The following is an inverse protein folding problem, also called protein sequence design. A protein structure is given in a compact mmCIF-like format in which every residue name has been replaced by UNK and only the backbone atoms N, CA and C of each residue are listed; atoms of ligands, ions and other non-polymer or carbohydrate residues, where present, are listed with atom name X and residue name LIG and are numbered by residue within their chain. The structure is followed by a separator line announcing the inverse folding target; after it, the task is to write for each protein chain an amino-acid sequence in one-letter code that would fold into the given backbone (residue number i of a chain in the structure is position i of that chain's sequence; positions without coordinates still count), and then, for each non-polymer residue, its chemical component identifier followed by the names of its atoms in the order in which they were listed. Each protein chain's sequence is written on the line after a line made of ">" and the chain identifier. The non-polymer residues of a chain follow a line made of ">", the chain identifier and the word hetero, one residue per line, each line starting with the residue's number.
data_IF_776643401917
#
_entry.id   IF_776643401917
#
_cell.length_a   1.000
_cell.length_b   1.000
_cell.length_c   1.000
_cell.angle_alpha   90.00
_cell.angle_beta   90.00
_cell.angle_gamma   90.00
#
_symmetry.space_group_name_H-M   'P 1'
#
loop_
_entity.id
_entity.type
_entity.pdbx_description
1 polymer ?
#
# COMPACT_ATOMS: atom_id res chain seq x y z
N UNK A 1 7.95 44.71 -28.40
CA UNK A 1 8.41 42.90 -28.90
C UNK A 1 8.33 42.41 -27.31
N UNK A 2 9.82 43.01 -26.65
CA UNK A 2 10.20 42.62 -24.95
C UNK A 2 8.88 41.87 -24.37
N UNK A 3 8.06 43.21 -24.26
CA UNK A 3 6.79 42.93 -23.12
C UNK A 3 5.62 41.83 -23.74
N UNK A 4 5.59 41.68 -24.61
CA UNK A 4 4.82 40.45 -25.48
C UNK A 4 5.22 39.03 -24.87
N UNK A 5 6.70 38.88 -25.12
CA UNK A 5 7.31 37.78 -24.75
C UNK A 5 6.99 37.03 -22.86
N UNK A 6 7.22 38.27 -22.16
CA UNK A 6 7.32 38.14 -20.55
C UNK A 6 5.78 37.45 -20.27
N UNK A 7 4.67 38.45 -20.90
CA UNK A 7 3.37 38.35 -21.49
C UNK A 7 2.88 36.73 -21.39
N UNK A 8 3.51 36.09 -22.21
CA UNK A 8 3.33 34.60 -22.93
C UNK A 8 3.79 34.16 -21.73
N UNK A 9 5.04 34.35 -21.29
CA UNK A 9 5.48 33.57 -20.01
C UNK A 9 4.84 32.88 -18.90
N UNK A 10 4.30 34.40 -18.61
CA UNK A 10 3.44 34.49 -17.54
C UNK A 10 2.22 33.52 -17.92
N UNK A 11 1.75 33.79 -18.83
CA UNK A 11 0.44 32.76 -19.32
C UNK A 11 0.65 31.57 -19.07
N UNK A 12 2.48 31.04 -19.26
CA UNK A 12 2.05 29.52 -19.48
C UNK A 12 2.69 28.79 -17.98
N UNK A 13 3.00 29.74 -17.37
CA UNK A 13 3.39 29.21 -16.06
C UNK A 13 2.13 29.35 -15.24
N UNK A 14 0.79 30.11 -15.84
CA UNK A 14 -0.70 29.80 -15.06
C UNK A 14 -1.11 28.53 -15.27
N UNK A 15 -0.63 28.04 -16.80
CA UNK A 15 -1.21 27.33 -17.12
C UNK A 15 -1.01 25.81 -16.53
N UNK A 16 0.10 25.98 -16.28
CA UNK A 16 1.02 24.82 -16.09
C UNK A 16 0.98 24.28 -14.75
N UNK A 17 0.33 25.34 -13.50
CA UNK A 17 -0.10 25.55 -12.07
C UNK A 17 -0.99 24.60 -12.02
N UNK A 18 -2.03 25.15 -12.77
CA UNK A 18 -3.82 24.83 -12.79
C UNK A 18 -3.68 23.17 -13.24
N UNK A 19 -2.74 23.15 -14.23
CA UNK A 19 -2.51 21.47 -14.92
C UNK A 19 -2.14 20.38 -13.48
N UNK A 20 -1.39 21.26 -12.43
CA UNK A 20 -0.55 19.82 -11.34
C UNK A 20 -1.72 20.61 -10.47
N UNK A 21 -2.56 20.86 -9.82
CA UNK A 21 -3.86 20.98 -9.29
C UNK A 21 -4.48 20.02 -9.50
N UNK A 22 -5.04 20.24 -10.93
CA UNK A 22 -6.29 19.23 -11.00
C UNK A 22 -5.92 17.34 -10.91
N UNK A 23 -4.06 17.25 -11.36
CA UNK A 23 -3.68 15.86 -10.95
C UNK A 23 -3.91 15.83 -9.51
N UNK A 24 -3.86 16.07 -8.41
CA UNK A 24 -3.74 15.53 -6.89
C UNK A 24 -4.83 15.53 -6.29
N UNK A 25 -5.94 15.39 -7.00
CA UNK A 25 -7.52 15.07 -6.40
C UNK A 25 -7.79 13.97 -6.59
N UNK A 26 -7.26 12.77 -6.74
CA UNK A 26 -7.34 11.27 -6.92
C UNK A 26 -7.93 10.76 -5.20
N UNK A 27 -9.03 10.84 -5.04
CA UNK A 27 -9.87 10.62 -3.94
C UNK A 27 -9.67 8.77 -4.05
N UNK A 28 -8.51 8.03 -3.01
CA UNK A 28 -9.06 7.30 -3.16
C UNK A 28 -10.20 6.46 -1.83
N UNK A 29 -11.22 6.31 -2.50
CA UNK A 29 -12.38 5.58 -2.32
C UNK A 29 -12.28 4.23 -1.90
N UNK A 30 -11.80 3.94 -0.39
CA UNK A 30 -11.76 2.51 0.15
C UNK A 30 -13.33 2.43 0.89
N UNK A 31 -13.65 1.93 0.13
CA UNK A 31 -15.52 1.08 0.37
C UNK A 31 -15.02 0.18 1.35
N UNK A 32 -15.47 0.37 2.90
CA UNK A 32 -14.94 -0.64 3.94
C UNK A 32 -16.49 -1.38 3.67
N UNK A 33 -16.46 -2.86 3.54
CA UNK A 33 -17.13 -3.87 3.63
C UNK A 33 -17.00 -4.18 4.84
N UNK A 34 -18.10 -3.93 5.33
CA UNK A 34 -18.29 -4.81 6.72
C UNK A 34 -18.73 -6.21 6.24
N UNK A 35 -17.76 -7.01 5.76
CA UNK A 35 -18.19 -8.55 5.50
C UNK A 35 -18.15 -9.36 6.95
N UNK A 36 -19.68 -9.89 7.00
CA UNK A 36 -19.77 -10.92 7.98
C UNK A 36 -18.76 -12.26 8.15
N UNK A 37 -17.78 -12.27 9.28
CA UNK A 37 -16.61 -12.78 9.42
C UNK A 37 -16.81 -14.58 9.56
N UNK A 38 -16.57 -15.32 8.66
CA UNK A 38 -17.52 -15.90 8.55
C UNK A 38 -15.78 -17.11 8.99
N UNK A 39 -14.97 -16.93 8.75
CA UNK A 39 -13.67 -17.35 8.89
C UNK A 39 -13.14 -16.94 9.87
N UNK A 40 -12.17 -17.82 10.96
CA UNK A 40 -11.47 -17.18 12.08
C UNK A 40 -10.51 -16.52 11.59
N UNK A 41 -10.10 -15.16 12.31
CA UNK A 41 -8.73 -14.56 12.43
C UNK A 41 -7.84 -14.93 12.58
N UNK A 42 -6.53 -15.48 11.56
CA UNK A 42 -5.54 -15.73 12.04
C UNK A 42 -4.45 -14.80 11.93
N UNK A 43 -3.66 -14.46 13.48
CA UNK A 43 -2.50 -14.01 12.95
C UNK A 43 -0.96 -14.02 13.14
N UNK A 44 -0.26 -13.46 12.18
CA UNK A 44 1.11 -14.19 11.85
C UNK A 44 1.77 -12.44 12.07
N UNK A 45 3.06 -12.76 13.07
CA UNK A 45 3.89 -11.20 13.63
C UNK A 45 4.98 -11.67 12.24
N UNK A 46 5.16 -10.92 11.11
CA UNK A 46 6.04 -10.69 10.60
C UNK A 46 7.59 -10.46 10.94
N UNK A 47 7.47 -8.57 11.88
CA UNK A 47 8.12 -8.15 12.15
C UNK A 47 8.49 -6.75 12.18
N UNK A 48 9.87 -5.89 11.84
CA UNK A 48 10.00 -4.62 12.06
C UNK A 48 10.87 -4.77 10.34
N UNK A 49 10.12 -3.83 9.21
CA UNK A 49 10.39 -4.28 8.14
C UNK A 49 9.88 -2.40 7.65
N UNK A 50 10.51 -1.97 6.62
CA UNK A 50 10.27 -0.71 6.17
C UNK A 50 8.85 -1.07 5.43
N UNK A 51 8.53 -1.98 4.56
CA UNK A 51 7.09 -2.40 4.16
C UNK A 51 6.99 -3.96 3.66
N UNK A 52 6.26 -4.15 3.64
CA UNK A 52 5.47 -5.27 3.53
C UNK A 52 4.30 -5.28 2.42
N UNK A 53 4.27 -6.55 1.37
CA UNK A 53 2.89 -6.64 0.93
C UNK A 53 2.52 -7.80 0.74
N UNK A 54 1.15 -8.06 0.08
CA UNK A 54 0.52 -9.29 -0.07
C UNK A 54 1.05 -8.94 -1.40
N UNK A 55 1.32 -10.35 -2.04
CA UNK A 55 2.02 -10.91 -3.69
C UNK A 55 1.34 -11.94 -4.11
N UNK A 56 0.50 -12.30 -3.18
CA UNK A 56 -0.29 -13.83 -3.85
C UNK A 56 -1.65 -13.97 -2.47
N UNK A 57 -2.49 -14.28 -3.13
CA UNK A 57 -3.37 -15.18 -1.88
C UNK A 57 -4.19 -16.55 -2.58
N UNK A 58 -4.21 -17.58 -1.79
CA UNK A 58 -5.05 -18.09 -1.96
C UNK A 58 -6.30 -18.50 -1.29
N UNK A 59 -7.94 -18.52 -1.84
CA UNK A 59 -8.70 -17.80 -0.91
C UNK A 59 -9.57 -19.53 -0.86
N UNK A 60 -10.32 -20.12 0.48
CA UNK A 60 -11.14 -21.03 0.67
C UNK A 60 -12.64 -20.36 -0.16
N UNK A 61 -12.82 -19.25 0.14
CA UNK A 61 -14.06 -18.62 -0.51
C UNK A 61 -13.82 -17.63 -1.05
N UNK A 62 -14.73 -16.92 -2.28
CA UNK A 62 -14.53 -15.45 -3.14
C UNK A 62 -15.12 -14.21 -1.88
N UNK A 63 -16.20 -14.58 -1.71
CA UNK A 63 -16.38 -13.33 -0.37
C UNK A 63 -16.19 -13.48 0.41
N UNK A 64 -16.11 -14.54 1.29
CA UNK A 64 -15.69 -14.55 2.82
C UNK A 64 -14.21 -14.44 3.09
N UNK A 65 -12.95 -15.06 2.18
CA UNK A 65 -11.82 -14.65 2.67
C UNK A 65 -11.29 -13.59 2.36
N UNK A 66 -9.88 -13.41 3.09
CA UNK A 66 -9.27 -11.88 3.55
C UNK A 66 -8.22 -11.87 3.78
N UNK A 67 -6.99 -11.30 3.12
CA UNK A 67 -5.64 -10.92 3.63
C UNK A 67 -5.47 -9.51 3.71
N UNK A 68 -4.99 -9.44 5.33
CA UNK A 68 -4.95 -8.04 5.64
C UNK A 68 -3.74 -7.76 6.21
N UNK A 69 -2.54 -6.76 6.16
CA UNK A 69 -1.34 -6.28 6.74
C UNK A 69 -1.15 -4.97 7.46
N UNK A 70 -1.34 -4.71 8.68
CA UNK A 70 -1.18 -3.81 9.31
C UNK A 70 -0.06 -3.60 10.28
N UNK A 71 0.81 -2.46 10.55
CA UNK A 71 1.14 -2.06 11.89
C UNK A 71 0.50 -2.02 12.88
N UNK A 72 1.10 -2.93 13.80
CA UNK A 72 0.59 -2.98 15.39
C UNK A 72 0.56 -1.32 16.03
N UNK A 73 0.40 -1.17 16.87
CA UNK A 73 1.04 0.16 18.03
C UNK A 73 2.25 0.14 18.35
N UNK A 74 3.17 -1.36 18.17
CA UNK A 74 4.38 -1.25 18.30
C UNK A 74 5.16 -0.67 16.83
N UNK A 75 4.51 -0.45 16.16
CA UNK A 75 5.36 -0.40 14.57
C UNK A 75 5.52 -1.78 13.82
N UNK A 76 5.52 -2.31 14.58
CA UNK A 76 5.71 -4.06 14.04
C UNK A 76 4.65 -5.05 12.74
N UNK A 77 5.17 -5.03 11.81
CA UNK A 77 4.23 -5.41 10.93
C UNK A 77 3.78 -6.30 11.56
N UNK A 78 2.10 -6.88 10.86
CA UNK A 78 1.23 -8.24 11.27
C UNK A 78 0.84 -8.65 10.03
N UNK A 79 0.63 -9.74 9.75
CA UNK A 79 -0.63 -10.04 8.53
C UNK A 79 -1.31 -10.88 9.49
N UNK A 80 -2.95 -10.63 8.99
CA UNK A 80 -4.21 -11.16 9.14
C UNK A 80 -4.97 -11.77 8.08
N UNK A 81 -5.00 -13.09 8.46
CA UNK A 81 -5.72 -14.02 7.59
C UNK A 81 -6.99 -14.65 8.00
N UNK A 82 -8.03 -14.55 7.05
CA UNK A 82 -9.29 -15.36 7.22
C UNK A 82 -9.82 -15.96 6.19
N UNK A 83 -9.99 -17.83 6.45
CA UNK A 83 -10.20 -18.35 4.88
C UNK A 83 -9.03 -18.11 3.89
N UNK A 84 -7.91 -17.55 3.79
CA UNK A 84 -6.92 -17.54 2.59
C UNK A 84 -5.51 -17.38 3.04
N UNK A 85 -5.19 -18.40 2.91
CA UNK A 85 -3.21 -18.63 2.59
C UNK A 85 -2.56 -17.41 1.56
N UNK A 86 -1.68 -15.68 2.88
CA UNK A 86 -1.75 -15.57 1.78
C UNK A 86 0.38 -15.19 2.11
N UNK A 87 0.58 -15.16 0.69
CA UNK A 87 2.11 -14.84 0.72
C UNK A 87 2.30 -13.48 0.42
N UNK A 88 3.02 -13.16 1.23
CA UNK A 88 3.55 -11.70 1.87
C UNK A 88 5.34 -11.42 2.11
N UNK A 89 5.69 -10.44 1.02
CA UNK A 89 7.00 -9.81 0.93
C UNK A 89 7.20 -8.67 1.77
N UNK A 90 8.08 -9.05 2.55
CA UNK A 90 8.80 -7.60 3.68
C UNK A 90 10.17 -7.22 3.08
N UNK A 91 10.82 -5.82 3.21
CA UNK A 91 11.44 -5.65 2.82
C UNK A 91 12.08 -4.86 3.84
N UNK A 92 13.51 -4.88 4.43
CA UNK A 92 14.07 -4.70 5.59
C UNK A 92 14.48 -3.20 5.14
N UNK A 93 14.79 -1.95 5.62
CA UNK A 93 15.54 -1.17 6.04
C UNK A 93 16.71 -1.40 5.42
N UNK A 94 17.85 -0.26 4.38
CA UNK A 94 19.01 -0.41 3.98
C UNK A 94 19.95 -0.76 4.96
N UNK A 95 20.46 -2.04 4.56
CA UNK A 95 21.66 -2.61 5.42
C UNK A 95 22.71 -1.35 5.10
N UNK A 96 24.30 -2.01 6.08
CA UNK A 96 25.08 -0.88 5.81
C UNK A 96 25.70 -1.11 4.24
N UNK A 97 25.69 -1.87 3.68
CA UNK A 97 25.85 -2.22 2.41
C UNK A 97 25.19 -1.21 1.15
N UNK A 98 23.97 -0.39 2.21
CA UNK A 98 23.06 -0.43 0.49
C UNK A 98 21.74 -0.98 0.07
N UNK A 99 21.94 -2.21 0.68
CA UNK A 99 21.26 -3.31 0.11
C UNK A 99 19.94 -3.59 0.89
N UNK A 100 18.45 -3.77 0.03
CA UNK A 100 17.41 -3.95 0.76
C UNK A 100 17.34 -5.80 1.10
N UNK A 101 17.32 -6.40 2.81
CA UNK A 101 16.76 -7.42 2.64
C UNK A 101 15.32 -7.96 2.13
N UNK A 102 15.01 -8.74 1.56
CA UNK A 102 13.51 -9.51 1.18
C UNK A 102 13.33 -10.60 1.92
N UNK A 103 12.00 -10.81 2.57
CA UNK A 103 11.85 -11.66 3.33
C UNK A 103 10.47 -12.57 2.73
N UNK A 104 9.96 -13.64 3.14
CA UNK A 104 8.75 -14.25 2.41
C UNK A 104 8.19 -14.65 3.40
N UNK A 105 7.14 -14.58 3.50
CA UNK A 105 6.17 -15.29 4.62
C UNK A 105 4.83 -15.57 4.25
N UNK A 106 4.09 -16.91 4.53
CA UNK A 106 3.05 -17.17 4.06
C UNK A 106 2.15 -17.47 5.71
N UNK A 107 1.01 -17.14 5.10
CA UNK A 107 -0.54 -17.23 6.26
C UNK A 107 -0.70 -18.71 6.58
N UNK A 108 -0.84 -19.47 7.29
CA UNK A 108 -2.12 -20.54 7.37
C UNK A 108 -3.58 -20.53 6.66
N UNK A 109 -4.53 -21.15 6.51
CA UNK A 109 -5.29 -21.23 6.37
C UNK A 109 -5.85 -21.55 7.84
#
# INVERSE_FOLDING_TARGET
>A
MKQISILMLLVCMLAISYAVYAKSSQTFSAGVIAQEQVYPIKVLPLGNFQRCFVVAAQKEDALYSACYIKKSAQSIWVAESAGARCEIKCESHLNSDGKTQVQYFTTDL
#
